data_IF_698584020455
#
_entry.id   IF_698584020455
#
_cell.length_a   1.000
_cell.length_b   1.000
_cell.length_c   1.000
_cell.angle_alpha   90.00
_cell.angle_beta   90.00
_cell.angle_gamma   90.00
#
_symmetry.space_group_name_H-M   'P 1'
#
loop_
_entity.id
_entity.type
_entity.pdbx_description
1 polymer ?
#
# COMPACT_ATOMS: atom_id res chain seq x y z
N UNK A 1 -20.98 -5.69 7.96
CA UNK A 1 -20.05 -6.53 9.01
C UNK A 1 -18.43 -6.07 8.89
N UNK A 2 -17.75 -6.78 7.86
CA UNK A 2 -16.36 -6.77 7.77
C UNK A 2 -15.80 -5.16 7.88
N UNK A 3 -16.50 -4.40 6.73
CA UNK A 3 -15.94 -2.80 6.93
C UNK A 3 -15.99 -1.83 8.24
N UNK A 4 -16.78 -2.14 9.47
CA UNK A 4 -16.90 -2.26 10.59
C UNK A 4 -15.74 -2.47 11.42
N UNK A 5 -15.42 -3.71 11.00
CA UNK A 5 -14.79 -4.63 11.62
C UNK A 5 -12.98 -3.96 11.59
N UNK A 6 -12.53 -3.68 10.55
CA UNK A 6 -11.38 -3.00 10.17
C UNK A 6 -11.32 -1.33 10.27
N UNK A 7 -12.56 -0.89 10.38
CA UNK A 7 -12.64 0.82 10.79
C UNK A 7 -12.02 0.57 12.29
N UNK A 8 -12.74 -0.30 13.14
CA UNK A 8 -12.34 -0.47 14.60
C UNK A 8 -11.04 -0.86 14.79
N UNK A 9 -10.24 -1.59 13.98
CA UNK A 9 -9.09 -2.05 14.21
C UNK A 9 -8.25 -0.95 13.46
N UNK A 10 -8.26 0.06 12.80
CA UNK A 10 -7.31 0.91 12.06
C UNK A 10 -7.63 2.31 13.42
N UNK A 11 -8.70 2.74 14.01
CA UNK A 11 -9.14 3.13 15.11
C UNK A 11 -7.95 2.56 16.20
N UNK A 12 -8.12 1.62 16.20
CA UNK A 12 -7.56 1.26 18.10
C UNK A 12 -5.74 1.14 17.39
N UNK A 13 -5.55 1.36 16.51
CA UNK A 13 -3.95 1.65 16.41
C UNK A 13 -3.50 3.18 16.77
N UNK A 14 -4.51 4.01 17.14
CA UNK A 14 -4.03 5.14 17.53
C UNK A 14 -3.01 5.84 16.57
N UNK A 15 -1.84 6.46 17.06
CA UNK A 15 -0.92 7.14 15.96
C UNK A 15 -0.04 6.39 15.70
N UNK A 16 -0.27 4.93 15.07
CA UNK A 16 0.57 3.77 14.43
C UNK A 16 0.24 4.09 13.09
N UNK A 17 1.33 3.92 12.37
CA UNK A 17 1.04 4.63 10.61
C UNK A 17 0.32 3.65 10.01
N UNK A 18 -0.77 3.49 9.85
CA UNK A 18 -1.71 2.70 9.10
C UNK A 18 -2.12 3.62 7.99
N UNK A 19 -1.84 2.55 6.91
CA UNK A 19 -2.80 2.99 5.55
C UNK A 19 -3.75 2.13 5.70
N UNK A 20 -5.04 2.39 5.52
CA UNK A 20 -6.12 1.71 4.65
C UNK A 20 -6.53 1.84 3.26
N UNK A 21 -6.39 0.83 2.59
CA UNK A 21 -6.69 1.17 0.61
C UNK A 21 -7.06 -0.35 0.45
N UNK A 22 -7.94 -0.24 -1.08
CA UNK A 22 -8.09 -1.29 -1.78
C UNK A 22 -6.80 -2.01 -2.29
N UNK A 23 -7.13 -3.23 -2.40
CA UNK A 23 -5.79 -4.02 -2.60
C UNK A 23 -5.44 -3.52 -4.26
N UNK A 24 -6.49 -3.46 -5.05
CA UNK A 24 -6.50 -3.16 -6.47
C UNK A 24 -5.62 -1.19 -6.67
N UNK A 25 -6.16 -0.79 -6.03
CA UNK A 25 -5.71 1.07 -5.87
C UNK A 25 -4.63 0.75 -5.21
N UNK A 26 -3.86 -0.11 -4.25
CA UNK A 26 -2.82 0.18 -4.16
C UNK A 26 -1.48 -0.32 -5.52
N UNK A 27 -2.13 -1.78 -5.82
CA UNK A 27 -1.16 -1.76 -6.94
C UNK A 27 -1.01 -1.18 -7.94
N UNK A 28 -2.85 -0.16 -8.25
CA UNK A 28 -2.14 0.64 -9.26
C UNK A 28 -0.93 1.54 -8.89
N UNK A 29 -0.90 2.16 -7.73
CA UNK A 29 0.14 2.86 -7.32
C UNK A 29 1.42 3.16 -7.53
N UNK A 30 1.69 1.18 -6.95
CA UNK A 30 3.04 0.98 -7.04
C UNK A 30 3.11 0.82 -8.48
N UNK A 31 2.26 0.21 -9.37
CA UNK A 31 2.79 0.12 -10.85
C UNK A 31 3.03 1.50 -11.78
N UNK A 32 2.49 2.84 -11.28
CA UNK A 32 2.71 4.29 -11.67
C UNK A 32 4.14 4.66 -11.17
N UNK A 33 3.88 4.17 -9.72
CA UNK A 33 5.85 4.62 -8.92
C UNK A 33 6.69 3.72 -9.87
N UNK A 34 6.69 2.51 -10.24
CA UNK A 34 7.64 1.69 -10.94
C UNK A 34 8.00 2.52 -12.08
N UNK A 35 6.43 2.58 -12.83
CA UNK A 35 7.00 2.74 -14.46
C UNK A 35 7.49 4.48 -14.54
N UNK A 36 7.10 5.25 -13.82
CA UNK A 36 8.12 6.80 -13.40
C UNK A 36 9.58 6.28 -13.13
N UNK A 37 9.85 5.50 -12.03
CA UNK A 37 10.73 5.39 -11.47
C UNK A 37 12.11 4.62 -12.70
N UNK A 38 11.25 3.55 -13.36
CA UNK A 38 11.77 2.92 -14.56
C UNK A 38 12.67 4.08 -15.96
N UNK A 39 11.39 5.04 -15.87
CA UNK A 39 11.68 6.30 -16.83
C UNK A 39 13.11 6.62 -16.35
N UNK A 40 13.46 7.15 -14.86
CA UNK A 40 14.69 7.06 -14.33
C UNK A 40 15.92 6.85 -14.75
N UNK A 41 16.06 5.79 -15.63
CA UNK A 41 17.00 4.70 -15.77
C UNK A 41 17.95 4.20 -14.86
N UNK A 42 16.33 4.10 -13.27
CA UNK A 42 17.18 3.29 -12.21
C UNK A 42 17.09 1.73 -12.00
N UNK A 43 17.84 0.89 -12.15
CA UNK A 43 18.83 -0.21 -12.77
C UNK A 43 17.62 -1.39 -11.27
N UNK A 44 17.19 -1.13 -10.04
CA UNK A 44 16.54 -1.24 -9.84
C UNK A 44 15.23 0.18 -9.01
N UNK A 45 14.17 -0.19 -9.83
CA UNK A 45 13.43 0.62 -9.70
C UNK A 45 12.33 0.55 -8.31
N UNK A 46 12.20 -0.35 -8.02
CA UNK A 46 11.43 -1.44 -6.82
C UNK A 46 11.95 -1.15 -5.36
N UNK A 47 13.56 -1.17 -5.20
CA UNK A 47 14.03 -0.38 -3.96
C UNK A 47 13.47 0.49 -3.72
N UNK A 48 13.83 1.87 -4.54
CA UNK A 48 13.00 3.45 -3.90
C UNK A 48 11.59 3.00 -3.71
N UNK A 49 10.64 2.61 -4.46
CA UNK A 49 9.15 2.88 -4.16
C UNK A 49 9.31 1.84 -2.84
N UNK A 50 9.54 0.64 -2.68
CA UNK A 50 9.23 0.10 -1.59
C UNK A 50 9.98 0.68 -0.54
N UNK A 51 10.65 1.71 -0.58
CA UNK A 51 12.00 2.53 0.91
C UNK A 51 10.72 3.71 1.02
N UNK A 52 9.96 4.28 -0.19
CA UNK A 52 8.78 5.11 0.52
C UNK A 52 7.82 5.09 0.77
N UNK A 53 7.29 3.63 0.38
CA UNK A 53 5.92 3.03 1.13
C UNK A 53 6.60 2.45 2.48
N UNK A 54 7.42 2.07 2.94
CA UNK A 54 7.85 1.73 3.57
C UNK A 54 8.34 2.63 5.47
N UNK A 55 8.70 4.14 4.75
CA UNK A 55 8.93 5.23 5.18
C UNK A 55 7.55 5.76 5.42
N UNK A 56 6.36 5.28 4.82
CA UNK A 56 5.63 6.46 4.86
C UNK A 56 4.21 5.24 5.71
N UNK A 57 4.66 4.09 5.71
CA UNK A 57 3.69 2.97 6.25
C UNK A 57 3.69 2.31 6.80
N UNK A 58 3.50 1.47 8.14
CA UNK A 58 3.97 0.53 9.15
C UNK A 58 3.02 -0.78 9.15
N UNK A 59 1.71 -0.48 8.97
CA UNK A 59 0.84 -1.10 8.84
C UNK A 59 -0.10 -1.05 7.75
N UNK A 60 -0.31 -2.13 6.48
CA UNK A 60 -0.96 -1.73 5.45
C UNK A 60 -2.53 -2.71 6.04
N UNK A 61 -3.70 -2.36 5.40
CA UNK A 61 -4.89 -2.79 5.75
C UNK A 61 -5.74 -2.55 4.45
N UNK A 62 -5.53 -3.75 4.00
CA UNK A 62 -6.08 -4.19 2.59
C UNK A 62 -7.57 -4.45 2.90
N UNK A 63 -8.57 -3.51 2.32
CA UNK A 63 -10.11 -3.75 1.74
C UNK A 63 -10.11 -4.62 0.57
N UNK A 64 -10.59 -5.92 0.90
CA UNK A 64 -11.07 -6.57 -0.03
C UNK A 64 -9.82 -7.17 -1.19
N UNK A 65 -8.83 -8.21 -1.30
CA UNK A 65 -8.06 -8.90 -1.60
C UNK A 65 -8.93 -9.88 -2.76
N UNK A 66 -9.10 -9.50 -4.11
CA UNK A 66 -9.77 -10.35 -4.97
C UNK A 66 -7.92 -11.28 -5.48
N UNK A 67 -7.87 -12.31 -5.05
CA UNK A 67 -6.52 -13.10 -5.69
C UNK A 67 -7.64 -14.15 -6.71
N UNK A 68 -7.59 -13.76 -8.03
CA UNK A 68 -7.79 -14.89 -9.18
C UNK A 68 -6.70 -15.75 -8.61
N UNK A 69 -7.11 -16.98 -8.66
CA UNK A 69 -6.39 -18.27 -9.29
C UNK A 69 -5.48 -18.29 -10.23
#
# INVERSE_FOLDING_TARGET
GKSMLMDLFVEAMGDFPVRRVHFHAFMQEIHADLHEARKRETEDALAPVAARVAREVKLLAFDEMQITD
#
